data_IF_173043854155
#
_entry.id   IF_173043854155
#
_cell.length_a   1.000
_cell.length_b   1.000
_cell.length_c   1.000
_cell.angle_alpha   90.00
_cell.angle_beta   90.00
_cell.angle_gamma   90.00
#
_symmetry.space_group_name_H-M   'P 1'
#
loop_
_entity.id
_entity.type
_entity.pdbx_description
1 polymer ?
#
# COMPACT_ATOMS: atom_id res chain seq x y z
N UNK A 1 12.52 -20.90 -6.08
CA UNK A 1 12.37 -19.69 -5.05
C UNK A 1 11.46 -18.60 -5.63
N UNK A 2 10.15 -17.54 -5.28
CA UNK A 2 9.66 -16.97 -6.24
C UNK A 2 9.63 -15.71 -5.26
N UNK A 3 9.71 -14.86 -6.07
CA UNK A 3 9.41 -13.24 -5.00
C UNK A 3 8.19 -12.46 -5.72
N UNK A 4 7.67 -12.09 -4.11
CA UNK A 4 6.31 -11.25 -4.60
C UNK A 4 7.05 -10.09 -5.69
N UNK A 5 5.64 -9.98 -6.54
CA UNK A 5 6.48 -8.90 -7.80
C UNK A 5 5.17 -7.18 -7.59
N UNK A 6 4.14 -7.70 -6.47
CA UNK A 6 3.68 -6.63 -6.03
C UNK A 6 3.15 -6.52 -4.76
N UNK A 7 3.81 -5.29 -3.94
CA UNK A 7 3.46 -4.65 -2.78
C UNK A 7 3.07 -3.33 -2.56
N UNK A 8 1.71 -2.88 -2.51
CA UNK A 8 0.99 -1.62 -3.07
C UNK A 8 0.27 -1.14 -1.43
N UNK A 9 0.58 -2.28 -0.16
CA UNK A 9 -0.46 -1.61 0.85
C UNK A 9 0.88 -1.20 1.96
N UNK A 10 0.02 -0.65 2.76
CA UNK A 10 0.66 -0.10 4.27
C UNK A 10 1.21 -1.13 4.59
N UNK A 11 0.87 -2.57 4.23
CA UNK A 11 1.70 -3.61 5.26
C UNK A 11 2.85 -3.90 5.01
N UNK A 12 3.46 -3.45 3.21
CA UNK A 12 4.46 -3.38 3.12
C UNK A 12 5.17 -2.57 3.45
N UNK A 13 5.14 -1.29 3.71
CA UNK A 13 5.63 0.26 4.99
C UNK A 13 5.96 -0.35 5.77
N UNK A 14 5.23 -0.97 7.00
CA UNK A 14 4.79 -1.16 8.31
C UNK A 14 5.71 -2.31 8.41
N UNK A 15 6.36 -3.49 7.68
CA UNK A 15 7.23 -4.28 7.64
C UNK A 15 9.09 -3.59 7.19
N UNK A 16 8.83 -2.68 5.88
CA UNK A 16 10.61 -1.75 6.20
C UNK A 16 10.55 -0.90 7.21
N UNK A 17 9.50 -0.08 7.88
CA UNK A 17 9.59 0.36 8.97
C UNK A 17 10.36 -0.07 10.16
N UNK A 18 9.31 -1.69 10.99
CA UNK A 18 10.16 -2.42 11.15
C UNK A 18 11.84 -2.72 11.19
N UNK A 19 11.62 -3.36 10.07
CA UNK A 19 13.07 -3.40 9.95
C UNK A 19 14.36 -2.39 10.21
N UNK A 20 13.80 -1.30 10.08
CA UNK A 20 14.68 -0.26 10.57
C UNK A 20 15.09 0.16 11.62
N UNK A 21 13.32 0.18 12.19
CA UNK A 21 13.52 0.49 14.29
C UNK A 21 14.67 -0.76 14.66
N UNK A 22 14.52 -2.28 13.83
CA UNK A 22 15.01 -2.96 14.30
C UNK A 22 16.60 -2.75 14.04
N UNK A 23 17.12 -2.13 13.25
CA UNK A 23 18.42 -2.21 12.93
C UNK A 23 18.96 -0.72 13.65
N UNK A 24 17.68 0.63 14.19
CA UNK A 24 18.46 1.38 15.16
C UNK A 24 18.30 0.42 16.80
N UNK A 25 17.80 -0.37 17.02
CA UNK A 25 18.15 -0.84 18.13
C UNK A 25 19.21 -1.77 18.17
N UNK A 26 19.40 -2.40 17.63
CA UNK A 26 20.66 -2.88 17.18
C UNK A 26 22.30 -2.41 17.56
N UNK A 27 21.93 -1.04 16.59
CA UNK A 27 22.82 0.14 17.33
C UNK A 27 23.01 0.57 18.16
N UNK A 28 21.78 1.09 19.39
CA UNK A 28 21.15 1.48 20.21
C UNK A 28 20.47 0.80 20.75
N UNK A 29 21.10 -0.06 21.59
CA UNK A 29 20.35 -0.85 22.64
C UNK A 29 20.20 -0.53 24.15
N UNK A 30 20.74 0.36 24.68
CA UNK A 30 20.57 1.51 25.32
C UNK A 30 19.19 2.34 25.60
N UNK A 31 18.69 2.86 24.29
CA UNK A 31 17.53 3.81 23.54
C UNK A 31 15.95 3.26 24.41
N UNK A 32 15.62 4.01 25.26
CA UNK A 32 14.02 3.57 24.86
C UNK A 32 12.85 3.50 23.89
N UNK A 33 12.03 2.70 23.70
CA UNK A 33 11.36 2.51 22.85
C UNK A 33 10.94 4.26 22.13
N UNK A 34 10.25 4.92 23.50
CA UNK A 34 10.38 6.83 22.92
C UNK A 34 11.32 7.00 22.36
N UNK A 35 12.69 6.95 22.87
CA UNK A 35 13.73 7.73 22.35
C UNK A 35 14.14 7.11 20.21
N UNK A 36 13.78 5.66 20.81
CA UNK A 36 13.79 5.22 19.22
C UNK A 36 12.68 5.60 17.96
N UNK A 37 11.75 6.01 18.64
CA UNK A 37 10.70 6.46 17.84
C UNK A 37 11.07 8.33 17.64
N UNK A 38 11.33 8.75 18.59
CA UNK A 38 11.81 10.14 18.39
C UNK A 38 12.74 9.97 16.96
N UNK A 39 13.78 9.28 17.54
CA UNK A 39 15.11 9.36 15.94
C UNK A 39 14.77 8.82 14.88
N UNK A 40 13.28 7.84 14.76
CA UNK A 40 12.95 8.14 13.33
C UNK A 40 12.32 9.14 13.11
N UNK A 41 11.33 9.98 13.57
CA UNK A 41 10.65 11.17 13.14
C UNK A 41 11.87 12.32 13.10
N UNK A 42 12.68 12.27 13.85
CA UNK A 42 13.73 13.20 13.64
C UNK A 42 14.15 13.00 12.18
N UNK A 43 14.61 11.77 11.83
CA UNK A 43 15.31 11.73 10.50
C UNK A 43 14.05 11.42 8.82
N UNK A 44 13.04 11.29 9.46
CA UNK A 44 12.10 11.24 8.26
C UNK A 44 12.22 12.41 7.38
N UNK A 45 12.38 12.21 6.34
CA UNK A 45 11.84 12.91 5.29
C UNK A 45 10.84 13.71 4.59
N UNK A 46 11.00 15.31 4.52
CA UNK A 46 9.35 15.70 4.69
C UNK A 46 8.57 15.39 3.19
N UNK A 47 7.61 14.92 3.53
CA UNK A 47 6.68 14.54 1.70
C UNK A 47 5.93 16.26 1.37
N UNK A 48 6.77 16.63 0.30
CA UNK A 48 6.40 18.32 0.14
C UNK A 48 6.82 19.30 1.28
N UNK A 49 6.14 20.86 0.62
CA UNK A 49 6.77 21.80 1.10
C UNK A 49 5.31 21.76 2.39
N UNK A 50 4.72 21.16 3.17
CA UNK A 50 4.06 21.62 3.59
C UNK A 50 4.42 21.47 5.52
N UNK A 51 3.17 21.96 6.02
CA UNK A 51 3.24 21.75 7.67
C UNK A 51 3.41 19.79 7.89
N UNK A 52 3.92 19.98 9.16
CA UNK A 52 4.44 18.48 9.93
C UNK A 52 3.80 18.32 10.75
N UNK A 53 3.00 17.29 11.20
CA UNK A 53 3.01 16.29 10.70
C UNK A 53 1.70 16.22 9.43
N UNK A 54 1.97 15.89 8.87
CA UNK A 54 1.28 15.54 7.08
C UNK A 54 -0.43 14.72 7.05
N UNK A 55 -1.83 14.88 6.10
CA UNK A 55 -2.18 14.12 6.53
C UNK A 55 -2.08 12.22 6.02
N UNK A 56 -1.16 12.56 5.32
CA UNK A 56 -1.00 11.91 4.22
C UNK A 56 0.65 10.36 4.84
N UNK A 57 1.36 11.55 5.02
CA UNK A 57 2.80 10.54 5.29
C UNK A 57 3.35 11.00 6.95
N UNK A 58 2.57 11.99 7.40
CA UNK A 58 2.95 12.64 8.88
C UNK A 58 3.87 12.73 9.16
N UNK A 59 4.61 12.90 9.70
CA UNK A 59 6.15 13.07 9.54
C UNK A 59 7.27 12.87 8.51
N UNK A 60 6.41 12.30 7.49
CA UNK A 60 7.15 12.21 6.51
C UNK A 60 7.93 10.32 5.68
N UNK A 61 8.69 10.20 5.23
CA UNK A 61 9.11 8.87 4.51
C UNK A 61 10.31 8.24 5.34
N UNK A 62 10.18 7.39 5.91
CA UNK A 62 11.22 6.96 6.67
C UNK A 62 12.93 7.02 6.32
N UNK A 63 13.47 7.37 6.46
CA UNK A 63 14.88 7.24 5.96
C UNK A 63 15.88 6.32 7.19
N UNK A 64 16.32 5.12 6.26
CA UNK A 64 16.73 4.29 6.93
C UNK A 64 18.19 4.46 7.87
N UNK A 65 19.16 5.01 6.96
CA UNK A 65 20.46 5.75 7.04
C UNK A 65 20.56 6.28 7.92
N UNK A 66 20.17 7.50 8.01
CA UNK A 66 19.81 8.60 8.52
C UNK A 66 19.11 8.28 10.16
N UNK A 67 18.57 7.38 10.46
CA UNK A 67 18.02 7.21 11.15
C UNK A 67 19.10 6.14 12.15
N UNK A 68 20.18 5.61 11.91
CA UNK A 68 20.80 4.62 11.86
C UNK A 68 22.22 5.84 12.09
N UNK A 69 22.66 6.45 11.10
CA UNK A 69 24.05 7.43 11.51
C UNK A 69 24.16 8.63 12.11
N UNK A 70 22.43 9.86 12.23
CA UNK A 70 22.80 10.59 12.01
C UNK A 70 22.88 10.79 14.04
N UNK A 71 23.50 12.13 14.25
CA UNK A 71 23.49 12.40 15.66
C UNK A 71 22.53 13.20 16.28
N UNK A 72 21.43 13.00 17.02
CA UNK A 72 20.43 13.06 17.02
C UNK A 72 20.52 13.46 18.78
N UNK A 73 20.03 14.86 19.76
CA UNK A 73 19.67 14.75 20.84
C UNK A 73 18.96 13.50 21.36
N UNK A 74 19.16 12.85 22.62
CA UNK A 74 19.14 11.12 23.03
C UNK A 74 17.27 11.65 23.20
N UNK A 75 17.00 12.69 23.89
CA UNK A 75 15.90 13.46 24.69
C UNK A 75 15.11 12.52 25.43
N UNK A 76 13.72 12.74 25.83
CA UNK A 76 13.00 12.00 27.34
C UNK A 76 13.04 10.36 26.65
N UNK A 77 12.45 10.11 27.69
CA UNK A 77 12.54 8.60 27.37
C UNK A 77 10.78 7.86 27.17
N UNK A 78 10.27 9.01 27.32
CA UNK A 78 8.60 9.33 26.84
C UNK A 78 7.97 9.16 25.27
N UNK A 79 7.09 8.34 25.00
CA UNK A 79 6.57 8.65 23.55
C UNK A 79 6.59 9.56 23.14
N UNK A 80 7.04 10.16 21.95
CA UNK A 80 6.84 11.82 21.92
C UNK A 80 5.84 11.87 20.68
N UNK A 81 5.05 11.19 20.69
CA UNK A 81 3.68 10.81 20.18
C UNK A 81 2.74 10.91 21.46
N UNK A 82 3.20 10.88 22.17
CA UNK A 82 1.91 10.48 23.41
C UNK A 82 1.63 9.61 23.75
N UNK A 83 0.64 9.50 24.63
CA UNK A 83 0.06 7.46 25.31
C UNK A 83 -1.13 8.08 24.06
N UNK A 84 -1.43 6.51 23.62
CA UNK A 84 -2.72 6.57 23.27
C UNK A 84 -3.72 6.47 24.32
N UNK A 85 -4.99 6.98 24.23
CA UNK A 85 -5.98 6.96 24.96
C UNK A 85 -6.54 5.61 24.75
N UNK A 86 -5.69 5.10 26.42
CA UNK A 86 -6.40 3.43 26.75
C UNK A 86 -8.20 3.20 26.28
N UNK A 87 -8.69 2.48 26.01
CA UNK A 87 -10.28 3.08 25.76
C UNK A 87 -11.16 2.83 27.14
N UNK A 88 -11.39 3.70 26.79
CA UNK A 88 -12.78 3.54 28.09
C UNK A 88 -13.21 2.34 28.33
N UNK A 89 -13.12 2.46 29.59
CA UNK A 89 -13.54 0.63 30.48
C UNK A 89 -14.74 0.96 30.68
N UNK A 90 -15.46 2.08 30.41
CA UNK A 90 -17.02 2.48 30.38
C UNK A 90 -17.69 1.50 28.89
N UNK A 91 -16.89 1.39 28.01
CA UNK A 91 -17.72 1.25 26.94
C UNK A 91 -17.16 -1.06 26.52
N UNK A 92 -16.65 -1.50 27.32
CA UNK A 92 -16.71 -2.91 28.09
C UNK A 92 -15.63 -3.37 26.24
N UNK A 93 -14.78 -2.86 26.14
CA UNK A 93 -13.86 -3.52 25.09
C UNK A 93 -12.73 -4.00 25.81
N UNK A 94 -12.34 -5.40 24.69
CA UNK A 94 -11.48 -6.14 25.20
C UNK A 94 -9.90 -5.31 25.51
N UNK A 95 -9.03 -5.78 26.47
CA UNK A 95 -8.12 -4.77 26.50
C UNK A 95 -6.99 -5.35 25.90
N UNK A 96 -7.04 -5.79 25.27
CA UNK A 96 -5.90 -7.00 23.56
C UNK A 96 -5.94 -6.23 22.31
N UNK A 97 -7.39 -5.35 22.35
CA UNK A 97 -7.40 -4.48 21.01
C UNK A 97 -6.74 -3.10 21.05
N UNK A 98 -5.67 -3.01 20.99
CA UNK A 98 -4.77 -1.59 20.31
C UNK A 98 -5.87 -0.63 19.59
N UNK A 99 -6.93 -0.14 19.91
CA UNK A 99 -7.49 1.21 18.90
C UNK A 99 -6.48 1.55 18.10
N UNK A 100 -6.41 2.10 16.47
CA UNK A 100 -5.49 2.70 16.18
C UNK A 100 -5.94 3.82 16.26
N UNK A 101 -6.10 4.88 17.15
CA UNK A 101 -6.75 6.17 17.55
C UNK A 101 -8.52 6.06 17.18
N UNK A 102 -9.26 6.78 18.47
CA UNK A 102 -10.78 6.98 17.88
C UNK A 102 -10.20 7.81 17.30
N UNK A 103 -10.70 7.25 15.72
CA UNK A 103 -11.04 8.20 14.59
C UNK A 103 -12.28 9.24 15.10
N UNK A 104 -12.04 10.87 14.60
CA UNK A 104 -12.95 11.77 14.93
C UNK A 104 -14.11 10.93 13.83
N UNK A 105 -15.36 11.03 14.82
CA UNK A 105 -16.75 10.18 13.35
C UNK A 105 -17.24 11.80 13.31
N UNK A 106 -16.66 13.02 14.00
CA UNK A 106 -16.84 14.13 13.48
C UNK A 106 -16.43 14.94 12.10
N UNK A 107 -15.26 14.13 11.57
CA UNK A 107 -14.45 14.04 10.39
C UNK A 107 -15.01 13.65 9.43
N UNK A 108 -15.85 14.75 8.35
CA UNK A 108 -16.15 14.27 7.03
C UNK A 108 -15.38 14.35 5.77
N UNK A 109 -14.88 12.93 5.76
CA UNK A 109 -14.10 13.34 4.14
C UNK A 109 -15.00 14.44 2.98
N UNK A 110 -13.89 15.64 2.73
CA UNK A 110 -14.71 16.17 1.86
C UNK A 110 -15.19 15.88 0.62
N UNK A 111 -14.12 14.33 0.40
CA UNK A 111 -14.24 13.11 -0.90
C UNK A 111 -15.68 13.09 -1.02
N UNK A 112 -16.39 12.85 -2.49
CA UNK A 112 -17.51 12.17 -2.17
C UNK A 112 -17.41 10.75 -2.68
N UNK A 113 -17.42 10.06 -1.69
CA UNK A 113 -17.43 8.65 -1.38
C UNK A 113 -18.30 7.90 -2.17
N UNK A 114 -19.43 8.13 -2.62
CA UNK A 114 -20.19 7.82 -3.57
C UNK A 114 -20.01 7.60 -5.17
N UNK A 115 -19.36 9.16 -4.96
CA UNK A 115 -18.71 8.95 -6.82
C UNK A 115 -17.55 8.65 -6.67
N UNK A 116 -16.88 8.42 -6.00
CA UNK A 116 -15.24 7.42 -6.05
C UNK A 116 -15.44 5.50 -6.23
N UNK A 117 -16.54 5.10 -4.98
CA UNK A 117 -16.81 4.33 -5.38
C UNK A 117 -17.63 3.77 -6.82
N UNK A 118 -18.60 4.47 -6.97
CA UNK A 118 -19.26 4.64 -8.15
C UNK A 118 -18.46 4.47 -9.49
N UNK A 119 -17.15 5.59 -9.29
CA UNK A 119 -16.31 5.32 -10.13
C UNK A 119 -15.36 3.92 -10.05
N UNK A 120 -14.66 3.58 -9.33
CA UNK A 120 -14.16 2.55 -8.95
C UNK A 120 -15.40 1.28 -9.66
N UNK A 121 -16.17 1.15 -9.43
CA UNK A 121 -16.96 0.01 -10.03
C UNK A 121 -17.05 -0.05 -11.56
N UNK A 122 -16.95 1.67 -12.16
CA UNK A 122 -17.13 1.60 -13.18
C UNK A 122 -15.83 1.00 -13.92
N UNK A 123 -15.12 1.55 -13.64
CA UNK A 123 -13.48 1.00 -13.97
C UNK A 123 -14.06 -0.88 -14.01
N UNK A 124 -13.64 -0.71 -12.55
CA UNK A 124 -13.84 -2.49 -12.73
C UNK A 124 -14.84 -3.31 -13.46
N UNK A 125 -15.77 -2.66 -14.38
CA UNK A 125 -16.59 -3.17 -14.94
C UNK A 125 -15.94 -3.00 -16.56
N UNK A 126 -15.54 -1.56 -17.15
CA UNK A 126 -15.06 -1.47 -18.34
C UNK A 126 -14.04 -2.38 -18.26
N UNK A 127 -13.40 -3.02 -17.35
CA UNK A 127 -11.67 -3.78 -17.49
C UNK A 127 -12.33 -5.08 -18.06
N UNK A 128 -13.26 -5.27 -17.35
CA UNK A 128 -14.17 -7.26 -17.19
C UNK A 128 -14.64 -7.09 -18.55
N UNK A 129 -15.25 -6.11 -19.26
CA UNK A 129 -15.74 -5.70 -20.69
C UNK A 129 -14.20 -5.70 -21.83
N UNK A 130 -13.27 -4.98 -21.28
CA UNK A 130 -12.29 -5.25 -22.15
C UNK A 130 -11.92 -6.06 -22.68
N UNK A 131 -11.59 -7.17 -20.78
CA UNK A 131 -11.40 -8.96 -21.20
C UNK A 131 -12.25 -9.75 -22.30
N UNK A 132 -13.52 -9.51 -21.65
CA UNK A 132 -14.32 -10.45 -23.08
C UNK A 132 -14.44 -9.96 -23.86
N UNK A 133 -14.39 -8.76 -24.43
CA UNK A 133 -13.82 -8.07 -26.15
C UNK A 133 -12.62 -8.99 -26.25
N UNK A 134 -11.69 -9.09 -25.68
CA UNK A 134 -10.66 -9.42 -26.35
C UNK A 134 -10.25 -10.93 -26.23
N UNK A 135 -11.26 -11.79 -25.37
CA UNK A 135 -11.51 -13.19 -25.56
C UNK A 135 -12.02 -13.05 -26.78
N UNK A 136 -13.12 -12.49 -27.12
CA UNK A 136 -14.17 -12.93 -28.13
C UNK A 136 -13.26 -12.83 -29.84
N UNK A 137 -12.50 -11.57 -29.61
CA UNK A 137 -11.48 -11.39 -30.74
C UNK A 137 -10.49 -12.18 -31.18
N UNK A 138 -10.07 -12.81 -30.03
CA UNK A 138 -9.22 -14.64 -30.09
C UNK A 138 -9.64 -15.41 -30.94
N UNK A 139 -11.23 -15.79 -30.22
CA UNK A 139 -11.45 -16.51 -30.96
C UNK A 139 -12.53 -17.05 -32.13
N UNK A 140 -12.88 -15.20 -32.49
CA UNK A 140 -13.18 -14.92 -34.19
C UNK A 140 -11.93 -14.70 -35.10
N UNK A 141 -10.41 -14.15 -34.44
CA UNK A 141 -9.21 -14.69 -35.41
C UNK A 141 -9.18 -16.02 -35.69
N UNK A 142 -9.57 -17.00 -34.77
CA UNK A 142 -9.58 -18.50 -34.54
C UNK A 142 -9.86 -19.03 -35.91
N UNK A 143 -11.11 -18.66 -35.58
CA UNK A 143 -12.73 -19.20 -36.75
C UNK A 143 -11.64 -18.78 -38.02
N UNK A 144 -11.73 -17.72 -38.30
CA UNK A 144 -11.48 -17.34 -39.50
C UNK A 144 -10.09 -18.07 -39.97
N UNK A 145 -9.08 -18.12 -39.26
CA UNK A 145 -7.83 -18.97 -39.49
C UNK A 145 -8.13 -20.44 -40.44
N UNK A 146 -9.08 -20.80 -39.61
CA UNK A 146 -10.04 -22.32 -39.51
C UNK A 146 -10.46 -22.53 -41.13
N UNK A 147 -11.31 -21.85 -41.19
CA UNK A 147 -12.11 -21.45 -42.89
C UNK A 147 -10.84 -21.18 -43.53
N UNK A 148 -9.61 -20.32 -43.26
CA UNK A 148 -8.68 -20.05 -44.83
C UNK A 148 -8.00 -21.13 -44.81
N UNK A 149 -7.66 -21.89 -43.89
CA UNK A 149 -7.39 -23.24 -43.82
C UNK A 149 -7.82 -24.32 -44.57
N UNK A 150 -9.08 -24.71 -44.51
CA UNK A 150 -9.78 -25.69 -45.22
C UNK A 150 -10.06 -24.92 -46.70
N UNK A 151 -10.40 -23.91 -46.95
CA UNK A 151 -10.05 -23.77 -48.38
C UNK A 151 -8.72 -23.58 -48.93
N UNK A 152 -7.87 -22.80 -48.11
CA UNK A 152 -6.50 -23.55 -48.96
C UNK A 152 -6.17 -24.67 -49.49
N UNK A 153 -6.53 -25.89 -48.11
CA UNK A 153 -6.28 -27.05 -48.73
C UNK A 153 -7.26 -27.40 -49.53
N UNK A 154 -8.04 -27.69 -49.69
CA UNK A 154 -9.37 -27.99 -50.76
C UNK A 154 -8.87 -27.54 -52.11
N UNK A 155 -8.54 -26.17 -52.49
CA UNK A 155 -7.85 -25.74 -53.34
C UNK A 155 -6.72 -26.91 -53.82
N UNK A 156 -5.67 -26.66 -52.91
CA UNK A 156 -4.30 -27.36 -53.04
C UNK A 156 -4.57 -28.41 -53.70
N UNK A 157 -5.26 -29.11 -53.27
CA UNK A 157 -5.53 -30.87 -53.39
C UNK A 157 -6.25 -31.00 -54.71
N UNK A 158 -6.88 -30.47 -54.89
CA UNK A 158 -7.64 -30.28 -56.81
C UNK A 158 -6.36 -29.80 -57.43
N UNK A 159 -5.75 -29.09 -57.14
CA UNK A 159 -4.43 -28.96 -57.76
C UNK A 159 -3.03 -30.10 -58.00
N UNK A 160 -3.44 -30.64 -57.17
CA UNK A 160 -2.65 -32.19 -57.14
C UNK A 160 -3.33 -33.63 -57.92
N UNK A 161 -4.41 -33.47 -58.81
CA UNK A 161 -5.04 -34.55 -59.42
C UNK A 161 -4.73 -33.98 -60.68
#
# INVERSE_FOLDING_TARGET
GGYVQRGGATSGATAVVSGVVAAVRSKYPELSAGQVIRRVLATAKRNGGGAVPDEQCGWGVVDAYAAVTADIPVGDKENPLGKMREGDSDLGRPSNTASMGEWDRSYKPTYNLQEELAAGQAERKARAESLKRREQLKMAGVAVVAVVGVLGGVFWWRRRR
#
